data_IF_893062199900
#
_entry.id   IF_893062199900
#
_cell.length_a   1.000
_cell.length_b   1.000
_cell.length_c   1.000
_cell.angle_alpha   90.00
_cell.angle_beta   90.00
_cell.angle_gamma   90.00
#
_symmetry.space_group_name_H-M   'P 1'
#
loop_
_entity.id
_entity.type
_entity.pdbx_description
1 polymer ?
#
# COMPACT_ATOMS: atom_id res chain seq x y z
N UNK A 1 -29.88 8.96 43.45
CA UNK A 1 -30.16 7.86 42.42
C UNK A 1 -28.40 7.50 42.02
N UNK A 2 -28.44 6.25 42.30
CA UNK A 2 -27.08 5.61 42.28
C UNK A 2 -26.57 5.76 41.24
N UNK A 3 -25.05 6.21 41.53
CA UNK A 3 -23.89 6.93 40.14
C UNK A 3 -24.10 5.18 39.51
N UNK A 4 -24.71 5.27 38.03
CA UNK A 4 -24.01 4.17 37.52
C UNK A 4 -22.53 4.51 37.22
N UNK A 5 -21.45 3.11 37.83
CA UNK A 5 -20.22 2.73 37.62
C UNK A 5 -20.09 3.79 36.14
N UNK A 6 -18.74 4.17 36.27
CA UNK A 6 -18.80 4.81 34.30
C UNK A 6 -17.98 3.32 34.04
N UNK A 7 -18.78 3.11 32.58
CA UNK A 7 -18.18 1.80 32.02
C UNK A 7 -16.66 1.95 31.44
N UNK A 8 -15.57 1.05 32.08
CA UNK A 8 -13.81 1.68 32.11
C UNK A 8 -13.61 1.70 30.80
N UNK A 9 -14.20 1.55 29.35
CA UNK A 9 -14.35 1.83 27.84
C UNK A 9 -14.35 3.56 27.57
N UNK A 10 -15.29 4.16 28.91
CA UNK A 10 -15.50 5.59 28.86
C UNK A 10 -14.34 6.70 28.57
N UNK A 11 -13.41 5.61 29.93
CA UNK A 11 -11.75 6.55 30.11
C UNK A 11 -11.29 6.35 28.82
N UNK A 12 -10.86 5.38 28.42
CA UNK A 12 -9.94 5.06 27.46
C UNK A 12 -10.92 6.27 26.11
N UNK A 13 -12.00 5.67 25.67
CA UNK A 13 -12.36 6.15 24.39
C UNK A 13 -12.45 8.46 24.84
N UNK A 14 -12.17 8.70 25.75
CA UNK A 14 -11.83 9.99 26.32
C UNK A 14 -10.51 10.68 26.19
N UNK A 15 -9.77 9.60 26.31
CA UNK A 15 -7.82 9.42 26.35
C UNK A 15 -7.79 9.15 24.88
N UNK A 16 -8.25 8.37 24.10
CA UNK A 16 -7.97 8.37 22.59
C UNK A 16 -8.71 9.99 21.53
N UNK A 17 -9.83 10.07 22.34
CA UNK A 17 -10.27 11.19 21.70
C UNK A 17 -9.34 12.73 21.82
N UNK A 18 -9.48 13.22 22.80
CA UNK A 18 -8.00 13.84 23.06
C UNK A 18 -6.65 13.83 22.55
N UNK A 19 -6.43 12.75 22.31
CA UNK A 19 -4.56 12.36 21.79
C UNK A 19 -5.26 13.13 20.26
N UNK A 20 -6.28 12.53 19.16
CA UNK A 20 -6.70 13.11 18.16
C UNK A 20 -6.62 14.92 18.16
N UNK A 21 -7.25 15.55 19.22
CA UNK A 21 -7.42 16.89 19.31
C UNK A 21 -6.55 17.28 19.87
N UNK A 22 -5.30 16.78 20.65
CA UNK A 22 -3.96 17.51 21.02
C UNK A 22 -3.32 17.39 19.44
N UNK A 23 -2.91 16.54 18.62
CA UNK A 23 -2.74 16.15 17.72
C UNK A 23 -2.83 17.30 16.40
N UNK A 24 -4.42 17.66 16.03
CA UNK A 24 -4.91 18.68 15.42
C UNK A 24 -4.34 19.95 15.71
N UNK A 25 -4.11 20.23 16.81
CA UNK A 25 -4.20 21.11 17.42
C UNK A 25 -2.71 21.54 17.46
N UNK A 26 -2.20 20.50 17.20
CA UNK A 26 -0.29 20.54 17.13
C UNK A 26 -0.36 21.05 15.67
N UNK A 27 -0.92 20.16 14.73
CA UNK A 27 -0.50 20.62 13.11
C UNK A 27 -1.19 22.05 13.03
N UNK A 28 -2.68 22.90 13.71
CA UNK A 28 -2.77 23.46 13.51
C UNK A 28 -1.84 24.75 13.98
N UNK A 29 -1.36 24.52 15.05
CA UNK A 29 -0.44 26.05 15.82
C UNK A 29 0.99 25.67 14.81
N UNK A 30 1.52 24.47 14.42
CA UNK A 30 2.62 24.72 14.07
C UNK A 30 3.10 24.76 12.22
N UNK A 31 1.65 25.07 12.04
CA UNK A 31 1.34 25.36 10.24
C UNK A 31 2.20 24.38 9.38
N UNK A 32 1.95 22.98 10.03
CA UNK A 32 2.19 21.61 9.41
C UNK A 32 0.93 21.11 8.50
N UNK A 33 0.93 21.96 6.99
CA UNK A 33 -0.39 20.75 6.24
C UNK A 33 -1.04 21.87 5.52
N UNK A 34 -1.09 23.00 6.03
CA UNK A 34 -1.71 24.25 4.99
C UNK A 34 -3.35 24.08 5.56
N UNK A 35 -3.73 23.82 4.42
CA UNK A 35 -4.91 23.82 4.05
C UNK A 35 -5.81 22.30 5.13
N UNK A 36 -4.76 21.41 4.86
CA UNK A 36 -5.34 20.34 5.53
C UNK A 36 -5.12 20.42 7.05
N UNK A 37 -4.59 21.26 7.71
CA UNK A 37 -4.74 21.20 9.16
C UNK A 37 -5.95 21.66 9.62
N UNK A 38 -7.17 22.29 9.12
CA UNK A 38 -8.21 22.77 9.44
C UNK A 38 -9.10 21.67 9.38
N UNK A 39 -9.33 20.84 8.70
CA UNK A 39 -9.48 19.21 8.43
C UNK A 39 -9.71 18.43 9.50
N UNK A 40 -8.47 18.56 10.40
CA UNK A 40 -7.66 17.37 11.40
C UNK A 40 -7.89 18.18 12.08
N UNK A 41 -7.91 19.57 12.65
CA UNK A 41 -8.33 19.97 14.04
C UNK A 41 -9.91 19.77 13.88
N UNK A 42 -10.69 20.03 12.90
CA UNK A 42 -12.06 20.32 13.00
C UNK A 42 -12.51 18.36 12.73
N UNK A 43 -11.93 17.59 12.47
CA UNK A 43 -11.76 16.25 12.88
C UNK A 43 -12.23 15.90 14.00
N UNK A 44 -10.83 16.34 14.94
CA UNK A 44 -10.99 16.56 16.50
C UNK A 44 -11.61 16.85 17.15
N UNK A 45 -12.28 18.50 17.14
CA UNK A 45 -12.97 18.94 17.89
C UNK A 45 -14.29 18.55 17.49
N UNK A 46 -14.66 17.65 16.47
CA UNK A 46 -16.16 17.14 16.05
C UNK A 46 -15.66 15.85 16.86
N UNK A 47 -14.89 14.96 17.19
CA UNK A 47 -14.66 14.14 17.92
C UNK A 47 -14.92 14.04 19.67
N UNK A 48 -14.54 15.11 20.03
CA UNK A 48 -14.65 15.40 21.16
C UNK A 48 -16.13 16.44 21.58
N UNK A 49 -16.76 16.70 20.85
CA UNK A 49 -18.43 16.95 20.91
C UNK A 49 -18.93 16.16 21.13
N UNK A 50 -18.64 15.35 20.17
CA UNK A 50 -19.30 13.76 20.25
C UNK A 50 -18.88 12.97 21.82
N UNK A 51 -17.80 13.15 22.39
CA UNK A 51 -17.33 12.16 23.35
C UNK A 51 -18.15 13.11 24.80
N UNK A 52 -17.93 14.48 24.71
CA UNK A 52 -18.57 15.43 25.57
C UNK A 52 -20.28 15.22 26.11
N UNK A 53 -20.72 14.66 24.73
CA UNK A 53 -22.08 14.29 24.54
C UNK A 53 -22.41 13.21 25.21
N UNK A 54 -21.53 12.10 24.93
CA UNK A 54 -21.95 10.53 25.63
C UNK A 54 -21.43 10.88 26.96
N UNK A 55 -20.48 11.35 27.58
CA UNK A 55 -20.00 11.85 29.26
C UNK A 55 -21.55 12.10 29.77
N UNK A 56 -22.13 13.25 29.44
CA UNK A 56 -23.25 13.96 29.85
C UNK A 56 -24.42 13.03 30.73
N UNK A 57 -24.41 11.66 29.45
CA UNK A 57 -25.11 10.86 30.12
C UNK A 57 -24.83 9.60 31.00
N UNK A 58 -23.21 10.07 31.74
CA UNK A 58 -22.71 9.23 32.87
C UNK A 58 -21.98 10.57 33.72
N UNK A 59 -22.60 11.08 34.30
CA UNK A 59 -21.99 12.26 35.64
C UNK A 59 -20.90 11.25 36.47
N UNK A 60 -19.87 11.92 36.84
CA UNK A 60 -18.84 11.71 37.37
C UNK A 60 -19.03 11.39 38.79
N UNK A 61 -18.60 10.42 39.55
CA UNK A 61 -19.09 9.76 40.94
C UNK A 61 -18.80 10.76 41.92
N UNK A 62 -19.83 10.91 42.92
CA UNK A 62 -19.45 11.75 43.76
C UNK A 62 -18.49 12.33 44.25
N UNK A 63 -17.93 13.27 44.92
CA UNK A 63 -16.52 13.05 45.74
C UNK A 63 -17.07 12.42 46.76
N UNK A 64 -15.99 11.51 47.50
CA UNK A 64 -15.66 10.58 48.89
C UNK A 64 -16.70 11.89 49.68
N UNK A 65 -17.11 11.48 50.95
CA UNK A 65 -17.33 12.44 52.01
C UNK A 65 -16.64 12.33 52.86
N UNK A 66 -15.05 13.68 52.32
CA UNK A 66 -14.03 13.34 53.44
C UNK A 66 -14.88 13.78 54.92
N UNK A 67 -15.75 14.72 54.91
CA UNK A 67 -16.26 15.47 56.31
C UNK A 67 -16.94 14.49 57.08
N UNK A 68 -16.83 13.34 56.61
CA UNK A 68 -17.20 12.04 57.53
C UNK A 68 -16.01 11.13 58.55
N UNK A 69 -14.52 11.56 57.93
CA UNK A 69 -13.61 11.29 57.82
C UNK A 69 -12.97 12.03 59.17
N UNK A 70 -12.62 13.31 58.61
CA UNK A 70 -12.09 14.70 59.05
C UNK A 70 -13.45 15.71 59.53
N UNK A 71 -13.94 15.54 60.37
CA UNK A 71 -15.11 16.27 61.05
C UNK A 71 -14.55 17.69 60.84
N UNK A 72 -13.37 18.32 61.20
CA UNK A 72 -12.86 19.88 61.10
C UNK A 72 -12.61 20.51 59.84
N UNK A 73 -13.33 20.04 59.08
CA UNK A 73 -13.40 20.58 57.50
C UNK A 73 -14.66 21.11 57.21
N UNK A 74 -15.55 20.49 57.91
CA UNK A 74 -16.89 21.12 57.96
C UNK A 74 -17.16 23.09 58.40
N UNK A 75 -17.91 23.57 57.88
CA UNK A 75 -18.32 25.03 57.64
C UNK A 75 -18.94 25.26 58.73
N UNK A 76 -19.29 24.68 59.54
CA UNK A 76 -19.60 24.98 60.93
C UNK A 76 -19.49 24.25 62.17
N UNK A 77 -18.14 23.74 61.89
CA UNK A 77 -17.20 23.44 62.71
C UNK A 77 -17.41 24.49 64.01
N UNK A 78 -17.89 23.66 65.18
CA UNK A 78 -17.71 24.52 66.40
C UNK A 78 -17.14 24.16 67.78
N UNK A 79 -16.03 23.55 67.51
CA UNK A 79 -14.91 22.90 68.39
C UNK A 79 -13.59 23.60 68.77
N UNK A 80 -13.13 24.02 70.23
CA UNK A 80 -12.10 24.30 70.31
C UNK A 80 -11.28 23.40 69.72
N UNK A 81 -9.91 24.37 69.79
CA UNK A 81 -8.81 23.85 68.83
C UNK A 81 -8.31 23.52 70.16
N UNK A 82 -7.95 22.18 70.12
CA UNK A 82 -6.84 21.24 71.52
C UNK A 82 -5.61 22.29 72.63
N UNK A 83 -6.43 22.94 73.17
CA UNK A 83 -5.25 23.73 74.36
C UNK A 83 -4.65 22.21 75.05
N UNK A 84 -3.60 22.14 75.00
CA UNK A 84 -2.87 20.53 75.66
C UNK A 84 -2.95 21.33 77.44
N UNK A 85 -4.13 20.49 78.02
CA UNK A 85 -4.14 20.57 79.61
C UNK A 85 -3.38 19.93 80.38
N UNK A 86 -2.59 20.97 81.00
CA UNK A 86 -1.36 20.58 82.25
C UNK A 86 -2.22 19.72 83.16
N UNK A 87 -2.39 18.40 83.50
CA UNK A 87 -2.84 18.35 84.66
C UNK A 87 -2.33 18.58 85.65
N UNK A 88 -2.24 18.62 87.28
CA UNK A 88 -1.02 18.45 88.36
C UNK A 88 -1.31 16.99 89.11
N UNK A 89 0.15 16.79 88.69
CA UNK A 89 -0.05 15.04 89.48
C UNK A 89 0.48 15.26 90.92
N UNK A 90 -0.32 14.67 92.04
CA UNK A 90 0.32 14.80 93.22
C UNK A 90 0.96 13.34 93.35
N UNK A 91 2.06 13.71 93.92
CA UNK A 91 3.08 13.03 94.43
C UNK A 91 2.96 11.64 95.35
N UNK A 92 2.41 10.65 94.44
CA UNK A 92 2.24 9.38 94.90
C UNK A 92 3.44 8.22 93.55
N UNK A 93 3.78 7.69 95.02
CA UNK A 93 5.87 7.21 94.06
C UNK A 93 5.39 6.52 92.85
N UNK A 94 6.15 7.84 91.59
CA UNK A 94 5.79 7.74 90.26
C UNK A 94 6.25 6.54 89.91
N UNK A 95 5.48 6.24 88.75
CA UNK A 95 5.19 5.34 87.87
C UNK A 95 6.73 4.95 87.05
N UNK A 96 7.26 6.17 86.73
CA UNK A 96 8.78 6.55 86.48
C UNK A 96 9.84 5.94 87.17
N UNK A 97 9.57 5.61 88.89
CA UNK A 97 10.38 5.46 89.63
C UNK A 97 10.27 3.91 89.86
N UNK A 98 9.09 3.12 89.33
CA UNK A 98 8.92 1.75 89.24
C UNK A 98 9.45 1.13 88.05
N UNK A 99 9.53 2.05 86.89
CA UNK A 99 9.92 1.87 85.64
C UNK A 99 11.07 2.39 85.40
N UNK A 100 11.86 3.16 86.36
CA UNK A 100 13.27 3.03 86.77
C UNK A 100 13.67 2.07 87.39
N UNK A 101 13.20 1.91 88.45
CA UNK A 101 13.63 0.58 88.51
C UNK A 101 13.07 -0.88 87.99
N UNK A 102 12.70 -1.05 87.26
CA UNK A 102 12.67 -2.36 85.83
C UNK A 102 13.95 -1.91 84.98
N UNK A 103 14.06 -0.88 85.10
CA UNK A 103 14.84 -0.45 83.73
C UNK A 103 16.66 -1.08 84.54
N UNK A 104 16.48 -0.78 85.70
CA UNK A 104 17.72 -0.75 86.56
C UNK A 104 17.96 -2.66 86.60
N UNK A 105 17.09 -2.92 87.08
CA UNK A 105 16.74 -4.38 87.38
C UNK A 105 17.13 -5.19 85.97
N UNK A 106 16.50 -4.47 85.07
CA UNK A 106 16.93 -5.55 83.85
C UNK A 106 18.36 -5.16 83.04
N UNK A 107 18.93 -4.23 83.47
CA UNK A 107 20.55 -4.03 83.06
C UNK A 107 20.52 -3.33 81.80
N UNK A 108 18.88 -2.68 81.68
CA UNK A 108 18.90 -1.74 80.79
C UNK A 108 19.79 -0.28 81.08
N UNK A 109 20.94 -0.79 80.71
CA UNK A 109 21.66 1.03 81.14
C UNK A 109 22.19 1.71 80.06
N UNK A 110 22.44 2.87 80.18
CA UNK A 110 23.21 3.73 78.84
C UNK A 110 23.81 2.91 77.70
N UNK A 111 24.28 1.88 78.55
CA UNK A 111 25.66 1.48 77.27
C UNK A 111 24.68 0.08 76.45
N UNK A 112 23.69 -0.17 77.12
CA UNK A 112 22.43 -1.14 75.87
C UNK A 112 22.03 -0.32 74.79
N UNK A 113 21.23 0.80 75.72
CA UNK A 113 20.61 1.91 74.94
C UNK A 113 21.72 2.64 73.81
N UNK A 114 22.92 2.63 74.08
CA UNK A 114 23.78 3.19 73.13
C UNK A 114 24.03 2.00 72.18
N UNK A 115 24.16 0.75 72.47
CA UNK A 115 24.61 -0.12 71.28
C UNK A 115 23.06 -0.84 70.63
N UNK A 116 22.41 -0.37 71.38
CA UNK A 116 21.11 -0.74 70.52
C UNK A 116 20.67 0.40 69.17
N UNK A 117 20.95 1.91 69.68
CA UNK A 117 20.67 2.68 68.93
C UNK A 117 21.81 2.70 67.93
N UNK A 118 23.03 2.41 68.20
CA UNK A 118 24.57 1.88 67.37
C UNK A 118 23.89 0.40 66.25
N UNK A 119 23.15 -0.33 66.95
CA UNK A 119 22.84 -1.09 66.40
C UNK A 119 21.66 -1.17 65.27
N UNK A 120 20.40 0.05 65.71
CA UNK A 120 19.73 0.53 64.55
C UNK A 120 20.22 1.62 63.45
N UNK A 121 20.91 2.46 63.82
CA UNK A 121 22.02 2.96 62.71
C UNK A 121 22.88 2.38 61.41
N UNK A 122 23.27 1.18 62.58
CA UNK A 122 24.30 0.21 61.83
C UNK A 122 23.33 -0.35 60.27
N UNK A 123 22.18 -0.98 61.33
CA UNK A 123 21.06 -1.81 60.70
C UNK A 123 20.49 -0.99 59.41
N UNK A 124 19.96 0.32 59.91
CA UNK A 124 19.62 1.41 58.85
C UNK A 124 20.50 1.94 57.81
N UNK A 125 21.53 1.79 58.02
CA UNK A 125 22.79 2.14 56.98
C UNK A 125 23.20 0.87 56.12
N UNK A 126 22.67 -0.30 56.47
CA UNK A 126 23.11 -1.61 55.69
C UNK A 126 21.86 -1.68 54.80
N UNK A 127 20.66 -0.99 55.51
CA UNK A 127 19.31 -1.61 54.93
C UNK A 127 19.61 -0.81 53.77
N UNK A 128 19.61 0.53 53.84
CA UNK A 128 20.19 1.71 52.88
C UNK A 128 21.11 1.83 51.35
N UNK A 129 22.16 0.63 51.98
CA UNK A 129 23.22 -0.14 50.63
C UNK A 129 22.46 -0.81 49.84
N UNK A 130 21.47 -1.98 50.66
CA UNK A 130 20.54 -2.55 50.06
C UNK A 130 19.71 -2.33 49.41
N UNK A 131 18.76 -0.96 49.38
CA UNK A 131 17.96 -0.49 48.42
C UNK A 131 18.82 0.23 47.34
N UNK A 132 20.10 0.76 47.36
CA UNK A 132 20.86 1.53 46.26
C UNK A 132 21.51 0.38 45.51
N UNK A 133 21.79 -0.86 46.13
CA UNK A 133 21.82 -2.60 45.17
C UNK A 133 21.36 -2.49 44.44
N UNK A 134 19.95 -2.62 45.09
CA UNK A 134 19.02 -3.09 44.11
C UNK A 134 18.02 -1.90 43.14
N UNK A 135 18.94 -0.54 43.50
CA UNK A 135 18.34 0.27 42.18
C UNK A 135 19.48 0.11 40.94
N UNK A 136 20.59 -0.30 41.20
CA UNK A 136 21.90 -0.48 40.29
C UNK A 136 21.67 -1.51 39.85
N UNK A 137 20.95 -3.38 40.40
CA UNK A 137 20.76 -4.16 39.56
C UNK A 137 19.83 -4.16 38.59
N UNK A 138 18.94 -3.34 39.18
CA UNK A 138 17.63 -2.59 38.09
C UNK A 138 18.06 -2.25 36.75
N UNK A 139 19.12 -1.23 37.16
CA UNK A 139 19.45 -0.09 35.93
C UNK A 139 20.45 -1.16 35.47
N UNK A 140 21.01 -2.08 35.93
CA UNK A 140 22.42 -2.59 34.85
C UNK A 140 21.37 -3.81 34.21
N UNK A 141 20.44 -4.44 34.83
CA UNK A 141 19.37 -5.16 33.83
C UNK A 141 18.42 -4.31 32.64
N UNK A 142 17.96 -2.87 32.50
CA UNK A 142 17.89 -2.33 31.63
C UNK A 142 19.44 -1.60 30.64
N UNK A 143 20.16 -1.31 31.68
CA UNK A 143 21.22 -1.38 30.51
C UNK A 143 21.60 -2.37 29.57
N UNK A 144 21.70 -3.13 30.26
CA UNK A 144 21.98 -4.88 29.13
C UNK A 144 20.94 -5.28 28.42
N UNK A 145 19.46 -4.56 28.81
CA UNK A 145 17.94 -4.59 27.76
C UNK A 145 18.93 -3.66 27.15
N UNK A 146 19.06 -2.61 27.03
CA UNK A 146 19.51 -1.56 25.93
C UNK A 146 20.34 -1.90 24.94
N UNK A 147 21.71 -2.84 25.53
CA UNK A 147 22.73 -3.03 24.88
C UNK A 147 21.91 -3.94 23.93
N UNK A 148 21.93 -4.35 24.00
CA UNK A 148 20.71 -6.28 22.91
C UNK A 148 20.58 -5.58 22.27
N UNK A 149 19.21 -4.27 22.36
CA UNK A 149 18.18 -4.20 21.32
C UNK A 149 19.45 -3.52 20.49
N UNK A 150 20.52 -2.34 21.09
CA UNK A 150 21.06 -1.93 20.06
C UNK A 150 22.33 -2.28 19.22
N UNK A 151 22.52 -3.81 19.83
CA UNK A 151 23.02 -4.91 19.04
C UNK A 151 22.30 -5.67 18.07
N UNK A 152 20.97 -6.11 18.00
CA UNK A 152 20.13 -6.04 17.21
C UNK A 152 19.72 -5.37 16.27
N UNK A 153 20.09 -3.56 16.27
CA UNK A 153 19.83 -2.96 15.38
C UNK A 153 20.94 -2.47 14.71
N UNK A 154 22.13 -2.77 15.19
CA UNK A 154 23.72 -2.91 14.33
C UNK A 154 23.65 -4.03 13.39
N UNK A 155 22.95 -5.46 13.88
CA UNK A 155 23.16 -6.38 12.96
C UNK A 155 21.93 -5.71 11.68
N UNK A 156 21.10 -5.56 12.14
CA UNK A 156 19.59 -4.91 10.97
C UNK A 156 20.21 -3.85 10.21
N UNK A 157 21.08 -3.11 10.70
CA UNK A 157 21.94 -2.26 9.55
C UNK A 157 23.20 -2.79 9.01
N UNK A 158 23.51 -3.65 9.48
CA UNK A 158 24.82 -4.24 8.70
C UNK A 158 24.35 -5.07 7.49
N UNK A 159 22.83 -5.60 7.76
CA UNK A 159 22.14 -6.21 6.68
C UNK A 159 21.90 -5.79 5.61
N UNK A 160 21.39 -4.19 6.16
CA UNK A 160 20.78 -3.30 4.80
C UNK A 160 21.88 -2.73 4.31
N UNK A 161 23.06 -2.92 4.99
CA UNK A 161 24.34 -2.31 4.22
C UNK A 161 24.82 -3.32 2.82
N UNK A 162 24.41 -4.37 3.55
CA UNK A 162 25.06 -5.61 2.81
C UNK A 162 23.71 -5.55 1.30
N UNK A 163 22.96 -5.69 1.70
CA UNK A 163 21.81 -5.37 0.40
C UNK A 163 21.78 -4.01 -0.25
N UNK A 164 22.18 -3.27 0.07
CA UNK A 164 22.20 -1.79 -0.43
C UNK A 164 23.95 -1.72 -1.32
N UNK A 165 24.69 -2.81 -0.89
CA UNK A 165 25.89 -2.75 -1.37
C UNK A 165 25.94 -4.06 -2.50
N UNK A 166 25.25 -5.04 -2.42
CA UNK A 166 24.83 -5.77 -3.78
C UNK A 166 23.83 -5.42 -4.83
N UNK A 167 23.18 -4.12 -4.00
CA UNK A 167 22.09 -3.37 -5.05
C UNK A 167 22.94 -2.62 -5.76
N UNK A 168 23.93 -1.90 -5.36
CA UNK A 168 24.63 -0.88 -6.06
C UNK A 168 25.66 -1.72 -7.27
N UNK A 169 26.17 -2.99 -6.33
CA UNK A 169 26.88 -4.08 -7.85
C UNK A 169 25.69 -4.09 -8.64
N UNK A 170 24.37 -4.54 -8.62
CA UNK A 170 23.69 -5.11 -9.55
C UNK A 170 23.70 -3.86 -10.25
N UNK A 171 23.23 -2.43 -10.25
CA UNK A 171 23.33 -1.49 -10.64
C UNK A 171 24.46 -0.98 -11.53
N UNK A 172 26.06 -1.21 -11.32
CA UNK A 172 26.77 -1.61 -12.03
C UNK A 172 26.89 -2.11 -13.23
N UNK A 173 26.59 -3.60 -12.82
CA UNK A 173 26.17 -4.33 -14.06
C UNK A 173 25.83 -4.18 -14.59
N UNK A 174 24.34 -3.72 -14.46
CA UNK A 174 23.39 -3.14 -15.43
C UNK A 174 23.49 -2.19 -16.14
N UNK A 175 24.84 -1.79 -15.96
CA UNK A 175 25.51 -0.86 -17.17
C UNK A 175 26.07 -1.86 -18.48
N UNK A 176 25.68 -3.02 -18.37
CA UNK A 176 26.10 -4.16 -18.89
C UNK A 176 24.80 -4.41 -19.82
N UNK A 177 23.94 -5.02 -19.17
CA UNK A 177 22.35 -4.58 -19.65
C UNK A 177 22.14 -3.23 -20.58
N UNK A 178 22.80 -2.35 -20.77
CA UNK A 178 22.58 -1.14 -21.45
C UNK A 178 23.22 -1.11 -22.42
N UNK A 179 24.48 -1.75 -22.85
CA UNK A 179 24.88 -2.59 -24.07
C UNK A 179 23.84 -3.36 -25.16
N UNK A 180 23.53 -4.37 -23.93
CA UNK A 180 22.74 -5.19 -24.62
C UNK A 180 21.14 -4.77 -24.79
N UNK A 181 20.82 -4.04 -24.51
CA UNK A 181 19.41 -2.98 -24.60
C UNK A 181 19.34 -1.91 -26.30
N UNK A 182 20.90 -1.08 -25.84
CA UNK A 182 21.19 -1.06 -27.03
C UNK A 182 21.28 -1.57 -28.37
N UNK A 183 21.56 -2.95 -28.09
CA UNK A 183 22.08 -3.76 -29.17
C UNK A 183 20.46 -4.42 -29.56
N UNK A 184 19.57 -4.45 -28.68
CA UNK A 184 18.22 -4.73 -28.65
C UNK A 184 17.20 -3.63 -29.60
N UNK A 185 17.28 -2.30 -29.51
CA UNK A 185 17.02 -1.43 -29.78
C UNK A 185 17.93 -1.16 -31.60
N UNK A 186 18.96 -1.06 -31.50
CA UNK A 186 19.82 -0.76 -33.16
C UNK A 186 19.08 -2.26 -33.87
N UNK A 187 19.04 -3.71 -33.10
CA UNK A 187 18.42 -4.52 -33.84
C UNK A 187 16.84 -4.15 -34.39
N UNK A 188 16.15 -3.76 -33.05
CA UNK A 188 14.66 -3.20 -33.92
C UNK A 188 14.47 -2.52 -34.69
N UNK A 189 15.49 -1.28 -34.48
CA UNK A 189 15.56 -0.09 -35.64
C UNK A 189 15.81 -0.45 -37.22
N UNK A 190 16.84 -1.60 -37.63
CA UNK A 190 17.03 -2.41 -38.24
C UNK A 190 16.12 -2.79 -38.99
N UNK A 191 15.25 -3.49 -38.21
CA UNK A 191 14.24 -4.73 -38.82
C UNK A 191 12.83 -3.90 -39.09
N UNK A 192 12.78 -2.18 -38.74
CA UNK A 192 11.68 -1.36 -39.07
C UNK A 192 11.86 -1.11 -40.30
N UNK A 193 13.15 -0.41 -40.39
CA UNK A 193 13.77 0.19 -41.48
C UNK A 193 13.64 -1.54 -42.59
N UNK A 194 14.04 -2.35 -42.37
CA UNK A 194 13.72 -3.22 -43.70
C UNK A 194 12.62 -3.20 -43.53
N UNK A 195 11.23 -3.54 -42.83
CA UNK A 195 10.18 -3.73 -42.97
C UNK A 195 9.16 -2.38 -43.39
N UNK A 196 10.12 -1.42 -43.57
CA UNK A 196 9.15 -0.07 -44.51
C UNK A 196 9.67 -0.44 -45.87
N UNK A 197 11.16 -0.75 -45.98
CA UNK A 197 11.44 -0.95 -47.43
C UNK A 197 10.58 -2.12 -48.42
N UNK A 198 10.32 -3.12 -47.70
CA UNK A 198 9.46 -4.62 -47.88
C UNK A 198 8.01 -3.86 -47.77
N UNK A 199 7.45 -2.64 -47.32
CA UNK A 199 5.97 -1.92 -47.33
C UNK A 199 6.36 -1.24 -49.00
N UNK A 200 7.59 -0.69 -49.16
CA UNK A 200 7.71 -0.25 -50.29
C UNK A 200 7.66 -0.96 -51.69
N UNK A 201 8.34 -1.43 -51.02
CA UNK A 201 8.34 -3.05 -52.11
C UNK A 201 6.96 -3.95 -52.87
N UNK A 202 5.80 -3.81 -51.44
CA UNK A 202 5.05 -4.52 -51.87
C UNK A 202 4.22 -3.66 -52.66
N UNK A 203 3.81 -2.14 -52.19
CA UNK A 203 3.47 -1.39 -53.02
C UNK A 203 3.74 -0.95 -53.89
N UNK A 204 5.04 -1.19 -54.89
CA UNK A 204 5.17 -1.15 -56.25
C UNK A 204 5.05 -2.56 -56.31
N UNK A 205 4.98 -3.67 -56.19
CA UNK A 205 4.55 -4.63 -56.81
C UNK A 205 3.43 -5.00 -56.82
N UNK A 206 2.46 -4.78 -55.92
CA UNK A 206 0.81 -4.59 -56.19
C UNK A 206 0.44 -3.57 -57.48
N UNK A 207 1.02 -2.27 -57.39
CA UNK A 207 1.18 -1.49 -58.65
C UNK A 207 1.58 -2.02 -60.28
N UNK A 208 2.48 -2.54 -59.95
CA UNK A 208 2.93 -3.85 -61.21
C UNK A 208 1.64 -4.56 -61.62
N UNK A 209 1.29 -5.16 -60.39
CA UNK A 209 0.50 -6.16 -60.54
C UNK A 209 -0.93 -6.50 -61.09
N UNK A 210 -1.40 -4.58 -60.79
CA UNK A 210 -2.40 -4.16 -61.23
C UNK A 210 -2.76 -3.42 -62.50
N UNK A 211 -1.40 -2.74 -63.16
CA UNK A 211 -0.90 -2.83 -64.22
C UNK A 211 -1.05 -4.17 -65.48
N UNK A 212 -0.35 -5.01 -65.13
CA UNK A 212 -0.76 -6.42 -65.65
C UNK A 212 -1.81 -7.01 -65.57
N UNK A 213 -2.91 -6.99 -64.79
CA UNK A 213 -4.03 -6.97 -64.92
C UNK A 213 -4.89 -6.27 -65.47
N UNK A 214 -4.67 -4.86 -65.59
CA UNK A 214 -5.53 -4.84 -66.87
C UNK A 214 -4.95 -4.33 -68.23
N UNK A 215 -3.53 -4.89 -68.46
CA UNK A 215 -2.96 -5.20 -69.90
C UNK A 215 -4.20 -6.66 -70.39
N UNK A 216 -4.02 -7.26 -69.41
CA UNK A 216 -4.13 -8.46 -69.32
C UNK A 216 -5.82 -8.83 -69.77
N UNK A 217 -6.96 -8.01 -69.30
CA UNK A 217 -8.01 -7.35 -69.14
C UNK A 217 -8.24 -6.81 -70.99
N UNK A 218 -7.30 -5.84 -70.91
CA UNK A 218 -7.68 -5.58 -72.22
C UNK A 218 -7.09 -6.47 -73.53
N UNK A 219 -6.52 -7.30 -73.27
CA UNK A 219 -5.84 -8.62 -74.06
C UNK A 219 -7.23 -9.57 -74.08
N UNK A 220 -7.66 -9.43 -73.12
CA UNK A 220 -8.77 -10.73 -73.05
C UNK A 220 -10.07 -10.20 -73.96
N UNK A 221 -10.38 -8.60 -73.75
CA UNK A 221 -11.31 -8.09 -74.36
C UNK A 221 -11.31 -8.21 -75.80
N UNK A 222 -9.72 -8.04 -76.37
CA UNK A 222 -9.73 -7.85 -77.77
C UNK A 222 -9.47 -9.42 -78.27
N UNK A 223 -9.21 -10.55 -77.35
CA UNK A 223 -9.11 -11.84 -77.78
C UNK A 223 -10.73 -12.24 -78.33
N UNK A 224 -11.81 -11.89 -77.09
CA UNK A 224 -12.88 -11.84 -77.14
C UNK A 224 -13.65 -11.24 -78.44
N UNK A 225 -13.10 -9.88 -78.98
CA UNK A 225 -13.48 -9.31 -80.02
C UNK A 225 -13.10 -9.97 -81.30
N UNK A 226 -11.65 -10.56 -81.59
CA UNK A 226 -11.38 -11.01 -82.53
C UNK A 226 -11.32 -12.45 -83.11
N UNK A 227 -12.26 -12.91 -81.85
CA UNK A 227 -13.07 -14.33 -81.56
C UNK A 227 -14.54 -14.47 -82.06
N UNK A 228 -14.74 -13.33 -81.56
CA UNK A 228 -16.44 -12.86 -82.32
C UNK A 228 -16.52 -12.66 -83.96
N UNK A 229 -15.46 -11.68 -84.10
CA UNK A 229 -15.14 -12.04 -85.49
C UNK A 229 -15.19 -13.01 -86.00
N UNK A 230 -14.18 -14.01 -85.87
CA UNK A 230 -14.09 -15.19 -86.49
C UNK A 230 -15.22 -15.88 -86.64
N UNK A 231 -15.77 -16.04 -85.25
CA UNK A 231 -17.46 -16.48 -85.14
C UNK A 231 -18.04 -16.11 -86.49
N UNK A 232 -17.84 -14.86 -87.12
CA UNK A 232 -18.94 -14.12 -88.18
C UNK A 232 -18.07 -14.71 -89.30
N UNK A 233 -16.89 -14.51 -89.80
CA UNK A 233 -16.36 -14.30 -90.92
C UNK A 233 -16.87 -16.67 -91.04
N UNK A 234 -16.31 -17.59 -90.60
CA UNK A 234 -16.78 -18.97 -90.02
C UNK A 234 -18.52 -19.19 -90.21
N UNK A 235 -19.28 -18.17 -90.40
CA UNK A 235 -20.72 -18.30 -91.05
C UNK A 235 -20.52 -18.19 -91.69
N UNK A 236 -20.25 -16.91 -92.21
CA UNK A 236 -19.95 -16.18 -93.51
C UNK A 236 -19.50 -16.96 -94.53
N UNK A 237 -17.82 -18.24 -94.27
CA UNK A 237 -17.67 -19.00 -94.96
C UNK A 237 -18.50 -20.04 -94.72
N UNK A 238 -19.00 -20.62 -94.13
CA UNK A 238 -20.19 -21.59 -94.44
C UNK A 238 -21.04 -21.52 -95.58
N UNK A 239 -22.17 -20.18 -95.63
CA UNK A 239 -22.47 -19.51 -96.25
C UNK A 239 -22.06 -19.63 -97.51
N UNK A 240 -21.04 -19.30 -98.03
CA UNK A 240 -20.22 -19.04 -99.35
C UNK A 240 -20.19 -20.46 -99.71
N UNK A 241 -19.45 -21.60 -98.85
CA UNK A 241 -19.20 -22.86 -99.04
C UNK A 241 -20.64 -23.59 -99.71
N UNK A 242 -21.73 -23.23 -99.03
CA UNK A 242 -23.03 -23.90 -99.54
C UNK A 242 -23.66 -23.23 -100.32
N UNK A 243 -23.02 -21.91 -100.87
CA UNK A 243 -23.49 -21.33 -102.03
C UNK A 243 -22.77 -22.21 -103.48
N UNK A 244 -21.65 -22.16 -103.27
CA UNK A 244 -20.73 -23.04 -104.15
C UNK A 244 -21.40 -24.17 -104.21
N UNK A 245 -21.13 -25.20 -102.86
CA UNK A 245 -22.13 -26.41 -103.17
C UNK A 245 -23.15 -26.15 -104.57
N UNK A 246 -24.59 -25.49 -103.69
CA UNK A 246 -25.28 -25.32 -104.89
C UNK A 246 -25.17 -25.43 -106.19
N UNK A 247 -24.06 -24.18 -106.05
CA UNK A 247 -23.68 -24.19 -108.35
C UNK A 247 -22.84 -25.34 -108.49
N UNK A 248 -21.98 -25.75 -107.91
CA UNK A 248 -21.34 -27.00 -108.23
C UNK A 248 -22.69 -28.50 -108.47
N UNK A 249 -23.49 -28.27 -107.99
CA UNK A 249 -24.23 -29.48 -107.94
C UNK A 249 -25.25 -28.99 -109.31
N UNK A 250 -25.83 -27.98 -109.51
CA UNK A 250 -26.09 -26.95 -110.86
C UNK A 250 -25.78 -27.23 -111.83
N UNK A 251 -24.30 -27.05 -111.86
CA UNK A 251 -23.21 -27.31 -113.07
C UNK A 251 -23.55 -28.99 -113.53
N UNK A 252 -22.75 -29.94 -112.45
CA UNK A 252 -22.92 -31.07 -112.62
C UNK A 252 -24.62 -31.90 -112.85
N UNK A 253 -25.56 -30.90 -112.64
CA UNK A 253 -27.05 -31.29 -113.46
C UNK A 253 -26.82 -30.62 -114.60
N UNK A 254 -26.12 -29.85 -115.33
CA UNK A 254 -26.19 -29.28 -116.32
C UNK A 254 -25.38 -30.09 -117.49
N UNK A 255 -24.48 -30.72 -116.75
CA UNK A 255 -23.27 -31.70 -117.42
C UNK A 255 -23.95 -33.11 -117.78
N UNK A 256 -24.71 -33.36 -117.14
CA UNK A 256 -25.50 -34.21 -116.88
C UNK A 256 -26.37 -34.61 -117.67
N UNK A 257 -27.29 -33.64 -117.89
CA UNK A 257 -27.82 -33.32 -119.24
C UNK A 257 -27.37 -33.33 -120.54
N UNK A 258 -26.41 -32.20 -120.43
CA UNK A 258 -25.51 -32.70 -121.56
C UNK A 258 -25.03 -34.40 -121.98
N UNK A 259 -24.33 -34.96 -121.25
CA UNK A 259 -24.62 -36.26 -120.91
C UNK A 259 -25.30 -37.22 -121.36
N UNK A 260 -26.60 -37.32 -121.40
CA UNK A 260 -27.58 -37.57 -121.56
C UNK A 260 -27.94 -37.25 -122.72
N UNK A 261 -27.77 -36.04 -123.58
CA UNK A 261 -28.00 -35.55 -124.48
C UNK A 261 -27.06 -36.00 -125.65
N UNK A 262 -26.14 -36.18 -124.92
CA UNK A 262 -24.71 -36.31 -126.30
C UNK A 262 -24.82 -38.30 -126.66
N UNK A 263 -25.50 -38.76 -125.51
CA UNK A 263 -25.59 -40.35 -125.06
C UNK A 263 -26.89 -40.98 -125.61
N UNK A 264 -27.57 -40.18 -126.20
CA UNK A 264 -28.94 -40.47 -126.45
C UNK A 264 -28.93 -41.37 -127.88
N UNK A 265 -29.57 -42.17 -128.14
CA UNK A 265 -29.40 -43.12 -129.11
C UNK A 265 -30.20 -42.74 -130.25
N UNK A 266 -28.59 -42.66 -131.19
CA UNK A 266 -28.76 -42.14 -132.49
C UNK A 266 -29.76 -43.04 -133.44
N UNK A 267 -31.15 -43.00 -133.80
CA UNK A 267 -31.74 -43.49 -134.21
C UNK A 267 -30.97 -43.23 -135.89
#
# INVERSE_FOLDING_TARGET
MAAKKQPGWLHVAISWGASIVIIGALFKITHLGGSWANLIIGAGLGVEALLFFLTGFFPPEPEPAWERVYPELKPDFKGELPTASARPVAATASNTAALDKMLSDAKIGPELIESLGSGLRTFGDKVATISNVADASTATNEFTGKIKTASAGFDNLSASFDKATANLKAMGESTVDSQAYHDQVNNLAKNLSALNAVYELELQDSSAHLKSMNKFYSNLSLTMQNFNESMEDSKQFKEEVNKLAKNLSSLNAIYGNMLSAMNGPRV
#
